data_IF_011285549472
#
_entry.id   IF_011285549472
#
_cell.length_a   1.000
_cell.length_b   1.000
_cell.length_c   1.000
_cell.angle_alpha   90.00
_cell.angle_beta   90.00
_cell.angle_gamma   90.00
#
_symmetry.space_group_name_H-M   'P 1'
#
loop_
_entity.id
_entity.type
_entity.pdbx_description
1 polymer ?
#
# COMPACT_ATOMS: atom_id res chain seq x y z
N UNK A 1 1.70 -4.59 -4.50
CA UNK A 1 2.26 -5.13 -5.30
C UNK A 1 1.64 -6.50 -5.19
N UNK A 2 0.59 -7.22 -5.31
CA UNK A 2 -0.13 -8.69 -5.40
C UNK A 2 0.18 -9.05 -6.42
N UNK A 3 0.11 -10.67 -6.59
CA UNK A 3 1.05 -11.45 -7.48
C UNK A 3 0.09 -12.20 -8.45
N UNK A 4 -1.40 -11.50 -8.19
CA UNK A 4 -2.22 -12.09 -9.40
C UNK A 4 -3.39 -11.09 -8.97
N UNK A 5 -4.16 -11.20 -10.26
CA UNK A 5 -5.29 -10.40 -10.12
C UNK A 5 -6.18 -10.56 -9.61
N UNK A 6 -6.68 -12.04 -9.45
CA UNK A 6 -7.28 -12.92 -8.17
C UNK A 6 -7.15 -12.15 -6.75
N UNK A 7 -6.09 -12.17 -6.56
CA UNK A 7 -5.66 -11.81 -4.94
C UNK A 7 -5.26 -10.57 -4.85
N UNK A 8 -5.09 -9.28 -6.28
CA UNK A 8 -5.39 -8.16 -6.28
C UNK A 8 -7.09 -7.76 -5.60
N UNK A 9 -7.54 -8.20 -6.52
CA UNK A 9 -9.26 -8.27 -6.30
C UNK A 9 -10.06 -8.71 -4.92
N UNK A 10 -9.59 -9.89 -4.56
CA UNK A 10 -10.01 -10.04 -3.57
C UNK A 10 -9.64 -9.35 -2.26
N UNK A 11 -8.21 -9.51 -2.16
CA UNK A 11 -7.89 -8.39 -0.80
C UNK A 11 -8.53 -6.95 -0.89
N UNK A 12 -8.87 -6.16 -1.97
CA UNK A 12 -9.53 -5.30 -2.05
C UNK A 12 -10.93 -4.93 -1.51
N UNK A 13 -11.36 -6.14 -2.28
CA UNK A 13 -12.80 -6.27 -2.36
C UNK A 13 -13.13 -6.95 -0.20
N UNK A 14 -12.33 -7.66 0.35
CA UNK A 14 -12.33 -8.03 1.60
C UNK A 14 -12.04 -7.17 2.80
N UNK A 15 -11.26 -5.98 2.27
CA UNK A 15 -10.65 -5.25 3.42
C UNK A 15 -11.52 -4.22 3.02
N UNK A 16 -11.85 -3.63 1.94
CA UNK A 16 -12.91 -2.48 2.17
C UNK A 16 -14.41 -2.77 2.33
N UNK A 17 -14.67 -3.60 2.13
CA UNK A 17 -16.17 -4.65 2.62
C UNK A 17 -15.95 -4.64 4.21
N UNK A 18 -15.03 -4.77 5.15
CA UNK A 18 -14.86 -5.14 6.73
C UNK A 18 -14.96 -3.72 6.78
N UNK A 19 -14.35 -2.72 5.70
CA UNK A 19 -14.06 -1.41 6.37
C UNK A 19 -15.45 -0.57 6.76
N UNK A 20 -16.03 -0.58 5.05
CA UNK A 20 -17.11 -0.28 5.06
C UNK A 20 -18.45 -0.89 6.21
N UNK A 21 -18.57 -2.00 6.48
CA UNK A 21 -19.07 -2.97 7.60
C UNK A 21 -18.46 -1.99 9.03
N UNK A 22 -17.47 -1.78 9.61
CA UNK A 22 -16.97 -1.06 10.31
C UNK A 22 -17.33 0.02 10.72
N UNK A 23 -17.33 0.98 9.88
CA UNK A 23 -17.80 2.18 9.60
C UNK A 23 -19.17 2.54 9.74
N UNK A 24 -19.68 1.40 9.84
CA UNK A 24 -21.30 1.70 10.13
C UNK A 24 -21.59 1.60 11.58
N UNK A 25 -21.00 0.77 12.30
CA UNK A 25 -20.73 1.09 13.92
C UNK A 25 -20.17 2.17 14.62
N UNK A 26 -20.41 2.45 15.92
CA UNK A 26 -20.18 3.60 16.73
C UNK A 26 -18.54 3.75 17.04
N UNK A 27 -17.59 3.98 16.24
CA UNK A 27 -16.23 3.74 16.38
C UNK A 27 -15.81 5.12 16.90
N UNK A 28 -14.91 5.15 18.22
CA UNK A 28 -13.96 6.14 17.98
C UNK A 28 -13.67 6.66 17.33
N UNK A 29 -13.16 8.34 17.91
CA UNK A 29 -12.37 8.72 16.66
C UNK A 29 -10.98 7.97 15.68
N UNK A 30 -9.97 7.66 17.09
CA UNK A 30 -9.17 6.71 16.38
C UNK A 30 -9.18 5.68 15.67
N UNK A 31 -10.17 4.37 16.10
CA UNK A 31 -10.61 3.64 14.71
C UNK A 31 -11.32 3.72 13.87
N UNK A 32 -12.11 5.10 13.76
CA UNK A 32 -12.61 5.67 12.45
C UNK A 32 -11.65 5.91 11.80
N UNK A 33 -10.15 6.83 12.04
CA UNK A 33 -9.24 7.15 11.00
C UNK A 33 -8.40 5.78 11.07
N UNK A 34 -8.13 4.51 11.55
CA UNK A 34 -7.37 3.58 11.50
C UNK A 34 -8.25 2.98 10.29
N UNK A 35 -9.60 2.77 10.20
CA UNK A 35 -10.69 2.41 9.30
C UNK A 35 -10.15 2.99 7.86
N UNK A 36 -9.85 4.39 8.53
CA UNK A 36 -10.15 4.63 6.85
C UNK A 36 -8.57 5.32 6.42
N UNK A 37 -8.03 4.80 7.28
CA UNK A 37 -6.34 4.45 6.48
C UNK A 37 -5.86 3.41 5.86
N UNK A 38 -6.59 2.08 6.81
CA UNK A 38 -6.64 0.87 5.78
C UNK A 38 -7.89 0.55 4.35
N UNK A 39 -8.60 1.76 4.33
CA UNK A 39 -9.47 2.25 2.95
C UNK A 39 -8.42 2.77 1.91
N UNK A 40 -7.52 3.72 2.15
CA UNK A 40 -6.85 4.18 1.28
C UNK A 40 -5.46 2.95 1.24
N UNK A 41 -5.25 2.80 2.07
CA UNK A 41 -3.95 1.41 2.00
C UNK A 41 -4.60 0.23 0.80
N UNK A 42 -5.68 -0.60 1.40
CA UNK A 42 -6.04 -1.08 0.58
C UNK A 42 -6.68 -0.72 -1.05
N UNK A 43 -6.33 0.38 -1.21
CA UNK A 43 -7.41 1.00 -2.40
C UNK A 43 -6.16 0.59 -3.79
N UNK A 44 -4.55 0.61 -3.01
CA UNK A 44 -3.32 0.14 -4.07
C UNK A 44 -3.61 -0.92 -4.78
N UNK A 45 -4.25 -2.18 -3.65
CA UNK A 45 -4.60 -3.40 -4.34
C UNK A 45 -5.77 -3.39 -5.72
N UNK A 46 -6.36 -2.12 -5.46
CA UNK A 46 -7.44 -2.38 -6.60
C UNK A 46 -6.17 -1.88 -7.83
N UNK A 47 -5.68 -0.59 -7.84
CA UNK A 47 -4.82 -0.40 -8.80
C UNK A 47 -3.51 -1.62 -9.27
N UNK A 48 -3.75 -1.98 -8.59
CA UNK A 48 -2.34 -3.49 -9.14
C UNK A 48 -2.81 -4.15 -9.92
N UNK A 49 -4.76 -4.76 -9.39
CA UNK A 49 -5.79 -5.26 -10.03
C UNK A 49 -6.10 -4.75 -11.24
N UNK A 50 -6.12 -3.73 -11.70
CA UNK A 50 -6.38 -2.70 -12.74
C UNK A 50 -4.80 -2.93 -13.62
N UNK A 51 -3.92 -3.13 -13.15
CA UNK A 51 -2.54 -3.40 -14.11
C UNK A 51 -2.54 -5.03 -14.49
N UNK A 52 -3.46 -5.59 -13.92
CA UNK A 52 -2.90 -7.70 -13.58
C UNK A 52 -4.27 -7.48 -14.97
N UNK A 53 -5.16 -6.78 -15.13
CA UNK A 53 -6.21 -7.17 -15.96
C UNK A 53 -6.30 -7.18 -17.69
N UNK A 54 -5.16 -5.53 -17.29
CA UNK A 54 -5.04 -5.04 -18.53
C UNK A 54 -3.35 -6.02 -18.97
N UNK A 55 -2.94 -6.99 -17.97
CA UNK A 55 -1.97 -7.88 -18.59
C UNK A 55 -0.42 -6.97 -18.61
N UNK A 56 -0.14 -5.63 -17.97
CA UNK A 56 0.72 -5.09 -17.91
C UNK A 56 0.87 -3.92 -19.22
N UNK A 57 -0.22 -3.98 -20.26
CA UNK A 57 0.03 -4.00 -21.46
C UNK A 57 0.76 -2.21 -21.54
N UNK A 58 1.90 -2.26 -22.49
CA UNK A 58 1.84 -0.66 -22.90
C UNK A 58 0.79 -0.20 -23.37
N UNK A 59 -0.16 0.52 -22.58
CA UNK A 59 -0.54 1.31 -23.17
C UNK A 59 -1.80 2.74 -22.20
N UNK A 60 -1.89 3.54 -22.19
CA UNK A 60 -2.30 4.80 -21.77
C UNK A 60 -3.08 4.19 -20.32
N UNK A 61 -3.81 3.09 -19.94
CA UNK A 61 -4.34 2.84 -19.14
C UNK A 61 -3.21 2.30 -17.62
N UNK A 62 -2.29 1.55 -17.88
CA UNK A 62 -0.81 1.60 -17.57
C UNK A 62 -0.41 2.68 -17.31
N UNK A 63 0.04 3.74 -18.42
CA UNK A 63 0.75 4.63 -18.11
C UNK A 63 0.18 5.65 -17.05
N UNK A 64 -1.49 5.76 -17.05
CA UNK A 64 -1.80 6.25 -16.00
C UNK A 64 -1.75 6.21 -14.97
N UNK A 65 -2.15 4.76 -14.34
CA UNK A 65 -2.15 3.55 -13.74
C UNK A 65 -0.98 4.10 -12.78
N UNK A 66 0.17 3.64 -13.03
CA UNK A 66 1.49 3.50 -12.69
C UNK A 66 2.43 4.96 -12.49
N UNK A 67 2.11 6.10 -13.48
CA UNK A 67 2.65 7.30 -12.79
C UNK A 67 1.98 8.64 -12.20
N UNK A 68 0.80 8.23 -12.02
CA UNK A 68 0.07 9.30 -11.19
C UNK A 68 -0.93 8.51 -10.57
N UNK A 69 -1.96 7.41 -10.56
CA UNK A 69 -2.61 6.91 -9.36
C UNK A 69 -2.04 6.35 -7.95
N UNK A 70 -0.61 5.11 -8.47
CA UNK A 70 0.01 4.42 -7.68
C UNK A 70 1.02 5.88 -6.80
N UNK A 71 1.14 7.05 -7.04
CA UNK A 71 1.99 8.22 -6.80
C UNK A 71 1.37 8.50 -5.50
N UNK A 72 -0.06 9.00 -5.98
CA UNK A 72 -0.91 9.96 -5.98
C UNK A 72 -1.35 8.62 -3.97
N UNK A 73 -1.81 7.67 -4.63
CA UNK A 73 -2.09 7.23 -3.38
C UNK A 73 -1.31 6.59 -2.21
N UNK A 74 0.44 6.24 -2.77
CA UNK A 74 1.39 6.28 -1.67
C UNK A 74 1.46 7.84 -1.23
N UNK A 75 1.87 8.85 -1.69
CA UNK A 75 1.71 10.32 -0.69
C UNK A 75 0.30 10.15 -0.16
N UNK A 76 -1.15 10.00 -0.43
CA UNK A 76 -2.13 10.20 0.23
C UNK A 76 -2.43 9.23 1.52
N UNK A 77 -1.14 8.32 1.60
CA UNK A 77 -0.99 7.37 2.87
C UNK A 77 -0.30 7.64 3.66
N UNK A 78 1.08 8.73 3.35
CA UNK A 78 1.73 9.42 4.24
C UNK A 78 1.07 10.36 4.75
N UNK A 79 0.59 11.47 3.82
CA UNK A 79 -0.03 12.49 4.09
C UNK A 79 -1.48 12.62 4.91
N UNK A 80 -2.21 11.41 5.05
CA UNK A 80 -3.57 11.14 5.50
C UNK A 80 -2.43 10.59 7.23
N UNK A 81 -1.48 9.77 7.53
CA UNK A 81 -1.04 9.63 8.81
C UNK A 81 -0.21 10.66 9.36
N UNK A 82 0.73 11.60 8.88
CA UNK A 82 1.16 12.43 9.32
C UNK A 82 0.23 13.47 9.54
N UNK A 83 -0.34 13.85 9.37
CA UNK A 83 -1.42 15.62 9.26
C UNK A 83 -2.71 15.37 10.00
N UNK A 84 -3.58 14.28 9.57
CA UNK A 84 -4.77 13.65 9.98
C UNK A 84 -4.99 12.92 10.88
N UNK A 85 -4.15 11.62 11.44
CA UNK A 85 -4.01 10.87 12.26
C UNK A 85 -3.03 11.46 13.09
N UNK A 86 -2.00 11.97 12.65
CA UNK A 86 -1.03 12.09 14.06
C UNK A 86 -0.73 13.65 14.26
N UNK A 87 -1.56 14.29 13.46
CA UNK A 87 -1.82 15.78 13.68
C UNK A 87 -0.29 16.79 13.39
N UNK A 88 0.61 16.14 12.56
CA UNK A 88 1.95 16.81 12.81
C UNK A 88 1.72 17.74 11.37
N UNK A 89 1.54 18.89 11.78
CA UNK A 89 1.09 20.14 10.67
C UNK A 89 2.32 20.74 10.96
N UNK A 90 3.76 21.33 10.84
CA UNK A 90 5.20 22.64 10.69
C UNK A 90 5.25 22.23 9.57
N UNK A 91 6.12 23.65 9.22
CA UNK A 91 6.31 24.18 8.06
C UNK A 91 7.46 22.87 7.94
N UNK A 92 8.40 23.08 8.45
CA UNK A 92 9.48 21.49 8.10
C UNK A 92 8.98 20.12 7.45
N UNK A 93 7.92 20.16 8.14
CA UNK A 93 6.89 18.60 7.79
C UNK A 93 6.34 18.67 6.59
N UNK A 94 5.68 19.75 6.49
CA UNK A 94 5.03 19.98 5.10
C UNK A 94 6.19 20.24 3.58
N UNK A 95 7.12 20.86 4.02
CA UNK A 95 8.01 20.95 3.11
C UNK A 95 8.78 19.25 2.49
N UNK A 96 9.25 18.29 3.64
CA UNK A 96 9.46 17.31 3.87
C UNK A 96 8.88 16.24 2.64
N UNK A 97 7.05 16.75 3.28
CA UNK A 97 6.08 15.80 2.09
C UNK A 97 6.20 16.43 1.06
N UNK A 98 6.31 17.55 0.47
CA UNK A 98 6.54 18.24 -0.48
C UNK A 98 7.43 17.46 -1.51
N UNK A 99 8.91 17.45 -0.75
CA UNK A 99 9.43 16.63 -1.49
C UNK A 99 9.18 15.22 -1.65
N UNK A 100 8.89 14.89 -0.52
CA UNK A 100 9.08 13.59 -0.63
C UNK A 100 7.67 12.98 -2.25
N UNK A 101 6.99 13.89 -2.07
CA UNK A 101 5.44 14.01 -3.26
C UNK A 101 6.43 14.06 -4.66
N UNK A 102 6.88 14.78 -4.86
CA UNK A 102 7.84 14.92 -5.95
C UNK A 102 8.68 14.10 -6.45
N UNK A 103 10.02 13.16 -5.32
CA UNK A 103 10.89 11.98 -5.31
C UNK A 103 9.73 11.06 -5.49
N UNK A 104 8.52 10.68 -5.32
CA UNK A 104 7.57 9.35 -5.67
C UNK A 104 7.05 9.55 -7.07
N UNK A 105 6.66 10.84 -7.36
CA UNK A 105 6.33 10.90 -8.71
C UNK A 105 7.12 10.91 -10.02
N UNK A 106 8.31 11.33 -9.76
CA UNK A 106 9.34 11.17 -10.56
C UNK A 106 9.92 9.48 -10.77
N UNK A 107 9.91 8.99 -9.55
CA UNK A 107 10.45 7.68 -9.38
C UNK A 107 9.29 6.51 -9.95
N UNK A 108 8.43 6.81 -10.07
CA UNK A 108 7.23 6.02 -10.32
C UNK A 108 6.37 6.26 -11.73
N UNK A 109 7.33 7.38 -12.15
CA UNK A 109 7.08 7.96 -13.91
C UNK A 109 7.25 6.61 -14.81
N UNK A 110 6.40 5.93 -15.80
CA UNK A 110 6.81 4.87 -16.31
C UNK A 110 5.51 4.02 -16.48
N UNK A 111 5.60 2.71 -17.24
CA UNK A 111 4.64 2.06 -17.59
C UNK A 111 4.74 0.52 -16.09
N UNK A 112 4.28 -0.06 -15.86
CA UNK A 112 4.59 -1.63 -14.96
C UNK A 112 4.84 -2.40 -15.84
N UNK A 113 5.61 -3.29 -15.08
CA UNK A 113 6.18 -4.42 -15.80
C UNK A 113 5.98 -5.75 -15.16
N UNK A 114 6.08 -7.03 -15.50
CA UNK A 114 5.61 -7.93 -14.66
C UNK A 114 7.23 -8.66 -14.50
N UNK A 115 7.54 -9.14 -13.06
CA UNK A 115 8.79 -9.31 -12.68
C UNK A 115 9.40 -10.07 -12.88
N UNK A 116 8.08 -11.22 -13.65
CA UNK A 116 8.80 -12.76 -13.96
C UNK A 116 7.55 -12.90 -14.51
N UNK A 117 7.71 -14.41 -15.77
CA UNK A 117 6.79 -15.36 -16.65
C UNK A 117 5.99 -16.53 -15.07
N UNK A 118 6.84 -16.68 -14.12
CA UNK A 118 6.76 -17.62 -12.86
C UNK A 118 5.44 -16.63 -12.38
N UNK A 119 4.79 -18.26 -11.32
CA UNK A 119 3.21 -18.05 -10.83
C UNK A 119 3.57 -16.87 -9.51
N UNK A 120 4.16 -16.83 -8.78
CA UNK A 120 4.60 -15.61 -8.25
C UNK A 120 5.33 -14.06 -8.52
N UNK A 121 4.93 -13.64 -9.84
CA UNK A 121 5.77 -12.66 -10.60
C UNK A 121 4.65 -11.33 -9.41
N UNK A 122 5.33 -10.33 -9.08
CA UNK A 122 4.31 -9.18 -8.61
C UNK A 122 4.40 -7.70 -9.75
N UNK A 123 4.19 -7.22 -10.06
CA UNK A 123 3.95 -5.83 -10.68
C UNK A 123 5.32 -5.19 -10.09
N UNK A 124 6.47 -4.35 -10.90
CA UNK A 124 7.39 -3.63 -10.64
C UNK A 124 7.00 -2.70 -11.32
N UNK A 125 6.55 -1.36 -10.61
CA UNK A 125 5.67 -0.23 -10.81
C UNK A 125 6.95 1.10 -11.57
N UNK A 126 6.59 1.48 -12.64
CA UNK A 126 7.31 2.34 -13.62
C UNK A 126 8.72 2.03 -13.91
N UNK A 127 8.93 0.31 -14.26
CA UNK A 127 10.53 -0.13 -14.15
C UNK A 127 11.29 -0.07 -12.77
N UNK A 128 10.82 0.39 -11.86
CA UNK A 128 11.71 0.65 -10.51
C UNK A 128 11.06 -0.51 -9.58
N UNK A 129 12.17 -1.28 -9.17
CA UNK A 129 11.75 -2.16 -7.80
C UNK A 129 12.02 -1.43 -6.84
N UNK A 130 11.03 -1.55 -5.91
CA UNK A 130 11.10 -1.26 -4.48
C UNK A 130 12.01 -1.91 -3.78
N UNK A 131 13.27 -1.52 -3.03
CA UNK A 131 14.40 -1.94 -2.52
C UNK A 131 13.62 -2.37 -0.94
N UNK A 132 14.41 -3.43 -0.13
CA UNK A 132 13.48 -3.18 1.29
C UNK A 132 14.25 -1.75 1.53
N UNK A 133 14.97 -1.33 1.70
CA UNK A 133 15.73 0.25 3.08
C UNK A 133 14.47 0.94 2.17
N UNK A 134 14.04 0.87 1.55
CA UNK A 134 12.75 1.49 0.63
C UNK A 134 11.59 1.64 0.94
N UNK A 135 10.95 0.04 1.28
CA UNK A 135 9.92 -0.64 2.18
C UNK A 135 9.63 -0.09 3.34
N UNK A 136 11.00 -0.21 4.22
CA UNK A 136 10.98 -0.50 6.09
C UNK A 136 10.59 0.98 5.92
N UNK A 137 11.60 2.06 4.85
CA UNK A 137 11.29 3.45 5.35
C UNK A 137 10.10 3.82 5.19
N UNK A 138 9.24 3.41 4.36
CA UNK A 138 7.94 3.72 3.83
C UNK A 138 6.81 2.73 4.95
N UNK A 139 7.05 1.97 5.45
CA UNK A 139 6.31 1.08 6.47
C UNK A 139 6.68 2.64 7.59
N UNK A 140 7.72 2.74 8.15
CA UNK A 140 7.72 3.61 9.16
C UNK A 140 6.68 4.86 9.34
N UNK A 141 7.35 5.45 7.89
CA UNK A 141 6.40 6.80 7.34
C UNK A 141 4.51 6.39 7.66
N UNK A 142 4.45 5.38 6.97
CA UNK A 142 2.74 5.42 7.08
C UNK A 142 2.39 4.76 8.36
N UNK A 143 3.05 3.82 9.08
CA UNK A 143 2.64 3.41 10.49
C UNK A 143 2.99 4.30 11.60
N UNK A 144 3.84 4.98 11.73
CA UNK A 144 4.30 6.11 12.82
C UNK A 144 3.57 6.45 13.18
N UNK A 145 2.78 6.84 14.90
CA UNK A 145 4.10 6.08 16.25
C UNK A 145 3.98 4.53 16.64
N UNK A 146 2.74 4.03 15.45
CA UNK A 146 2.36 2.78 16.18
C UNK A 146 3.60 1.59 15.74
N UNK A 147 4.67 1.65 16.46
CA UNK A 147 5.73 0.68 16.52
C UNK A 147 5.19 -0.50 16.57
N UNK A 148 4.35 -1.08 17.29
CA UNK A 148 3.40 -3.11 17.38
C UNK A 148 3.61 -2.88 15.88
N UNK A 149 2.55 -2.10 15.22
CA UNK A 149 2.69 -2.48 13.88
C UNK A 149 4.11 -2.47 12.77
N UNK A 150 4.70 -1.34 13.38
CA UNK A 150 6.25 -1.59 12.24
C UNK A 150 6.94 -2.46 12.67
N UNK A 151 6.71 -3.70 13.65
CA UNK A 151 7.45 -4.47 13.99
C UNK A 151 6.79 -5.89 13.38
N UNK A 152 5.27 -5.77 13.60
CA UNK A 152 4.87 -7.16 12.94
C UNK A 152 4.63 -7.07 11.68
N UNK A 153 4.65 -5.75 10.89
CA UNK A 153 5.33 -5.76 9.31
C UNK A 153 6.61 -5.96 8.75
N UNK A 154 7.87 -5.68 9.67
CA UNK A 154 8.55 -5.69 9.28
C UNK A 154 9.75 -6.07 9.75
N UNK A 155 9.33 -7.46 10.86
CA UNK A 155 10.25 -8.39 11.38
C UNK A 155 9.62 -9.84 11.31
N UNK A 156 7.92 -9.80 10.95
CA UNK A 156 7.56 -10.77 11.31
C UNK A 156 6.67 -11.35 10.15
N UNK A 157 6.09 -10.11 9.33
CA UNK A 157 5.61 -11.04 7.76
C UNK A 157 6.70 -10.76 6.71
N UNK A 158 7.71 -9.72 6.56
CA UNK A 158 8.84 -9.54 5.75
C UNK A 158 9.68 -11.11 5.66
N UNK A 159 10.56 -11.65 6.91
CA UNK A 159 11.05 -12.79 6.86
C UNK A 159 10.43 -14.44 5.76
N UNK A 160 8.75 -14.15 6.61
CA UNK A 160 8.49 -15.06 5.93
C UNK A 160 7.83 -15.24 4.83
N UNK A 161 7.70 -14.30 4.06
CA UNK A 161 7.24 -13.72 2.42
C UNK A 161 8.72 -14.14 1.95
N UNK A 162 9.97 -13.33 2.29
CA UNK A 162 11.00 -13.81 1.46
C UNK A 162 11.43 -14.95 1.48
N UNK A 163 11.43 -16.25 2.37
CA UNK A 163 11.79 -16.89 2.35
C UNK A 163 10.74 -17.99 2.06
N UNK A 164 9.68 -17.95 1.73
CA UNK A 164 9.02 -18.71 1.67
C UNK A 164 8.16 -18.78 0.12
N UNK A 165 8.13 -17.31 -0.29
CA UNK A 165 7.56 -17.28 -1.77
C UNK A 165 8.65 -16.69 -2.72
N UNK A 166 10.00 -16.46 -2.39
CA UNK A 166 10.72 -15.92 -3.45
C UNK A 166 10.21 -15.26 -4.27
N UNK A 167 9.26 -14.23 -3.69
CA UNK A 167 8.10 -13.13 -4.91
C UNK A 167 9.10 -11.48 -4.48
N UNK A 168 8.43 -10.49 -5.22
CA UNK A 168 8.99 -9.49 -4.87
C UNK A 168 8.21 -8.53 -3.98
N UNK A 169 8.94 -8.23 -2.53
CA UNK A 169 8.68 -7.12 -1.52
C UNK A 169 7.40 -6.84 -1.92
N UNK A 170 6.60 -5.79 -2.58
CA UNK A 170 5.69 -5.22 -3.11
C UNK A 170 4.32 -6.62 -2.69
N UNK A 171 4.56 -7.51 -2.87
CA UNK A 171 3.58 -8.49 -2.55
C UNK A 171 3.01 -8.64 -0.95
N UNK A 172 3.65 -8.43 0.06
CA UNK A 172 3.83 -8.49 0.99
C UNK A 172 2.52 -7.61 1.52
N UNK A 173 2.19 -6.05 0.93
CA UNK A 173 1.43 -5.29 1.09
C UNK A 173 0.03 -5.47 1.17
N UNK A 174 -0.07 -6.74 0.54
CA UNK A 174 -1.42 -7.46 0.01
C UNK A 174 -2.22 -8.16 1.14
N UNK A 175 -1.36 -8.86 1.78
CA UNK A 175 -1.02 -9.85 3.02
C UNK A 175 -1.21 -9.04 4.11
N UNK A 176 -0.41 -7.80 4.13
CA UNK A 176 -1.00 -7.05 5.50
C UNK A 176 -2.32 -6.42 5.22
N UNK A 177 -2.56 -5.51 4.53
CA UNK A 177 -4.15 -5.17 3.78
C UNK A 177 -5.03 -6.07 4.70
N UNK A 178 -5.18 -7.70 4.38
CA UNK A 178 -5.70 -8.40 5.11
C UNK A 178 -6.19 -8.68 6.46
N UNK A 179 -4.88 -8.80 6.82
CA UNK A 179 -4.25 -9.46 7.98
C UNK A 179 -4.92 -8.03 8.73
N UNK A 180 -4.44 -6.71 8.77
CA UNK A 180 -5.68 -5.53 9.13
C UNK A 180 -6.71 -5.61 9.14
N UNK A 181 -7.29 -5.83 7.92
CA UNK A 181 -9.17 -5.27 8.04
C UNK A 181 -9.54 -6.63 8.74
N UNK A 182 -9.01 -7.82 9.50
CA UNK A 182 -9.59 -9.30 10.13
C UNK A 182 -9.33 -8.54 11.60
N UNK A 183 -8.22 -8.34 11.60
CA UNK A 183 -7.95 -8.09 12.65
C UNK A 183 -8.40 -6.82 13.63
N UNK A 184 -8.77 -5.78 13.04
CA UNK A 184 -9.98 -4.56 12.73
C UNK A 184 -11.29 -5.13 13.04
N UNK A 185 -11.79 -6.41 12.16
CA UNK A 185 -13.16 -6.68 12.63
C UNK A 185 -13.48 -7.46 13.53
N UNK A 186 -12.63 -8.49 14.42
CA UNK A 186 -12.33 -9.20 15.42
C UNK A 186 -12.03 -7.66 16.77
N UNK A 187 -11.46 -6.72 16.59
CA UNK A 187 -11.35 -5.63 18.00
C UNK A 187 -11.74 -4.75 17.75
N UNK A 188 -12.84 -4.21 16.80
CA UNK A 188 -13.78 -3.00 16.53
C UNK A 188 -15.23 -3.24 16.49
#
# INVERSE_FOLDING_TARGET
>A
MCFSFEISLGTFITSWSISLYLLTKKLTTIQKQSVIFLMIFSSMQLLDAILWYNKMKKNTINYIITSFFIPFFLCAQVYYNIIIRNKFNNLLTMVMLLVLTIYIFIKFNGYSVALCNNKFSSPIWGNHEIKIVEFVAFAILICYPNWKFIFMVCFLLLPIIYFYVGGAYGSLWCAVANVIAIYYLITY
#
